data_IF_064808615517
#
_entry.id   IF_064808615517
#
_cell.length_a   1.000
_cell.length_b   1.000
_cell.length_c   1.000
_cell.angle_alpha   90.00
_cell.angle_beta   90.00
_cell.angle_gamma   90.00
#
_symmetry.space_group_name_H-M   'P 1'
#
loop_
_entity.id
_entity.type
_entity.pdbx_description
1 polymer ?
#
# COMPACT_ATOMS: atom_id res chain seq x y z
N UNK A 1 -5.18 41.09 -27.49
CA UNK A 1 -5.48 41.25 -26.55
C UNK A 1 -5.41 40.18 -25.56
N UNK A 2 -4.33 39.79 -25.06
CA UNK A 2 -4.07 40.11 -23.53
C UNK A 2 -4.98 38.86 -22.78
N UNK A 3 -4.15 38.46 -21.79
CA UNK A 3 -4.16 36.94 -20.96
C UNK A 3 -5.10 37.53 -19.90
N UNK A 4 -6.23 36.64 -20.09
CA UNK A 4 -7.11 36.56 -18.36
C UNK A 4 -6.18 35.53 -17.03
N UNK A 5 -5.70 36.84 -16.47
CA UNK A 5 -5.50 36.98 -15.24
C UNK A 5 -6.05 35.46 -14.35
N UNK A 6 -4.62 34.46 -14.37
CA UNK A 6 -4.92 33.42 -12.74
C UNK A 6 -4.26 33.95 -11.77
N UNK A 7 -5.17 35.39 -11.42
CA UNK A 7 -4.64 36.16 -10.37
C UNK A 7 -5.84 35.97 -9.34
N UNK A 8 -6.98 35.49 -9.45
CA UNK A 8 -7.94 35.49 -8.40
C UNK A 8 -8.45 34.18 -8.33
N UNK A 9 -7.50 33.54 -7.83
CA UNK A 9 -7.69 31.60 -7.12
C UNK A 9 -6.96 31.88 -5.98
N UNK A 10 -6.34 32.69 -6.06
CA UNK A 10 -5.84 32.64 -4.46
C UNK A 10 -6.78 33.50 -3.03
N UNK A 11 -7.87 32.68 -2.48
CA UNK A 11 -8.53 33.11 -1.52
C UNK A 11 -7.49 33.93 -0.76
N UNK A 12 -7.72 35.55 -0.09
CA UNK A 12 -7.68 35.72 0.77
C UNK A 12 -7.30 35.15 1.91
N UNK A 13 -6.84 34.66 2.53
CA UNK A 13 -6.77 34.08 3.87
C UNK A 13 -7.00 35.12 4.63
N UNK A 14 -7.99 34.74 5.59
CA UNK A 14 -8.65 36.15 6.55
C UNK A 14 -7.27 35.60 7.43
N UNK A 15 -5.73 35.97 7.59
CA UNK A 15 -5.16 36.12 8.99
C UNK A 15 -6.02 36.74 10.07
N UNK A 16 -7.24 36.92 10.29
CA UNK A 16 -7.96 37.88 11.21
C UNK A 16 -8.27 36.23 12.21
N UNK A 17 -8.53 35.25 11.53
CA UNK A 17 -8.79 34.35 12.44
C UNK A 17 -7.91 32.96 13.50
N UNK A 18 -6.68 33.96 12.87
CA UNK A 18 -5.49 33.42 13.78
C UNK A 18 -4.83 34.37 14.52
N UNK A 19 -5.80 35.37 14.87
CA UNK A 19 -4.92 36.79 15.68
C UNK A 19 -6.16 37.60 16.72
N UNK A 20 -7.56 37.01 16.73
CA UNK A 20 -7.69 37.00 17.75
C UNK A 20 -8.22 36.09 18.87
N UNK A 21 -6.95 35.85 19.88
CA UNK A 21 -7.08 35.34 20.99
C UNK A 21 -7.85 36.62 22.27
N UNK A 22 -9.21 35.78 22.52
CA UNK A 22 -10.14 36.86 23.81
C UNK A 22 -11.06 36.84 23.58
N UNK A 23 -12.27 35.55 24.25
CA UNK A 23 -13.50 36.18 25.22
C UNK A 23 -14.80 36.20 24.54
N UNK A 24 -15.07 35.33 24.52
CA UNK A 24 -16.65 35.31 24.65
C UNK A 24 -17.54 34.97 24.43
N UNK A 25 -18.95 34.51 24.27
CA UNK A 25 -20.44 34.31 24.10
C UNK A 25 -21.10 34.16 22.85
N UNK A 26 -21.65 33.25 22.51
CA UNK A 26 -22.57 32.38 23.50
C UNK A 26 -23.70 31.90 22.63
N UNK A 27 -24.57 30.91 22.72
CA UNK A 27 -25.79 30.30 23.02
C UNK A 27 -27.01 29.47 21.64
N UNK A 28 -27.22 28.47 22.55
CA UNK A 28 -28.70 27.80 22.08
C UNK A 28 -27.78 26.73 21.14
N UNK A 29 -28.10 25.12 21.88
CA UNK A 29 -28.59 24.39 23.06
C UNK A 29 -29.50 22.83 22.41
N UNK A 30 -29.85 22.73 23.95
CA UNK A 30 -30.55 21.40 23.88
C UNK A 30 -29.76 19.81 23.66
N UNK A 31 -29.61 19.56 24.47
CA UNK A 31 -30.65 18.62 26.03
C UNK A 31 -30.72 17.38 26.04
N UNK A 32 -30.25 16.74 26.85
CA UNK A 32 -29.97 15.47 27.79
C UNK A 32 -29.28 15.22 28.55
N UNK A 33 -29.89 15.41 29.99
CA UNK A 33 -28.97 15.17 31.47
C UNK A 33 -29.38 13.57 31.71
N UNK A 34 -28.63 12.67 31.78
CA UNK A 34 -28.46 12.07 33.09
C UNK A 34 -27.63 12.24 34.20
N UNK A 35 -28.38 12.43 35.20
CA UNK A 35 -27.38 13.09 36.77
C UNK A 35 -27.50 11.79 37.37
N UNK A 36 -25.88 11.30 38.07
CA UNK A 36 -25.82 10.22 39.05
C UNK A 36 -24.97 11.09 39.33
N UNK A 37 -25.35 10.92 40.88
CA UNK A 37 -24.94 11.47 41.99
C UNK A 37 -24.47 10.41 42.97
N UNK A 38 -23.27 10.79 43.99
CA UNK A 38 -22.92 9.84 44.81
C UNK A 38 -21.22 9.14 44.80
N UNK A 39 -20.56 10.17 45.30
CA UNK A 39 -20.01 9.84 46.54
C UNK A 39 -19.04 9.17 46.72
N UNK A 40 -17.93 9.97 47.08
CA UNK A 40 -16.98 9.08 48.00
C UNK A 40 -15.47 10.14 47.65
N UNK A 41 -15.71 11.31 48.93
CA UNK A 41 -14.53 11.90 49.34
C UNK A 41 -14.02 11.49 50.32
N UNK A 42 -12.36 12.02 49.89
CA UNK A 42 -12.09 11.99 51.70
C UNK A 42 -11.83 13.42 51.99
N UNK A 43 -12.16 13.49 53.33
CA UNK A 43 -12.11 15.24 54.11
C UNK A 43 -10.63 15.38 54.08
N UNK A 44 -9.72 15.54 54.51
CA UNK A 44 -8.81 16.18 54.83
C UNK A 44 -8.35 17.87 54.84
N UNK A 45 -9.24 18.42 55.06
CA UNK A 45 -8.58 20.28 55.05
C UNK A 45 -7.05 20.25 55.89
N UNK A 46 -6.27 20.73 54.98
CA UNK A 46 -5.43 21.30 55.73
C UNK A 46 -4.59 22.89 54.69
N UNK A 47 -4.84 24.03 56.02
CA UNK A 47 -4.95 25.46 55.34
C UNK A 47 -3.34 25.80 54.77
N UNK A 48 -3.93 26.89 53.50
CA UNK A 48 -2.57 27.72 53.14
C UNK A 48 -1.11 27.65 53.95
N UNK A 49 -0.35 26.94 53.80
CA UNK A 49 1.09 26.95 54.17
C UNK A 49 1.57 27.39 53.10
N UNK A 50 2.27 28.49 52.68
CA UNK A 50 3.23 28.69 51.90
C UNK A 50 4.77 28.44 52.64
N UNK A 51 5.27 27.31 52.74
CA UNK A 51 6.14 27.18 52.82
C UNK A 51 7.02 26.15 52.05
N UNK A 52 7.96 27.08 51.69
CA UNK A 52 8.49 26.13 50.19
C UNK A 52 8.79 24.92 50.18
N UNK A 53 7.66 24.28 49.06
CA UNK A 53 7.87 22.56 49.36
C UNK A 53 9.06 22.19 48.57
N UNK A 54 9.84 21.71 49.62
CA UNK A 54 11.15 20.73 49.03
C UNK A 54 10.70 19.67 48.38
N UNK A 55 10.21 19.91 46.90
CA UNK A 55 9.77 18.36 46.50
C UNK A 55 11.16 17.32 46.21
N UNK A 56 10.54 16.51 47.24
CA UNK A 56 11.66 15.83 47.50
C UNK A 56 11.47 14.79 46.10
N UNK A 57 12.84 13.72 46.12
CA UNK A 57 12.73 12.92 44.92
C UNK A 57 11.86 11.93 44.59
N UNK A 58 11.32 11.75 46.17
CA UNK A 58 9.69 10.67 46.32
C UNK A 58 9.11 11.49 45.82
N UNK A 59 8.70 12.68 46.02
CA UNK A 59 7.72 13.36 45.55
C UNK A 59 7.38 13.70 44.00
N UNK A 60 8.71 13.56 43.47
CA UNK A 60 8.75 13.81 41.56
C UNK A 60 8.76 12.15 41.50
N UNK A 61 9.21 11.34 41.90
CA UNK A 61 8.93 9.56 41.71
C UNK A 61 7.69 9.42 41.65
N UNK A 62 7.06 10.22 42.99
CA UNK A 62 4.85 9.66 42.88
C UNK A 62 4.19 10.47 41.70
N UNK A 63 4.69 11.95 41.60
CA UNK A 63 4.14 12.68 40.19
C UNK A 63 4.56 11.64 38.69
N UNK A 64 5.39 11.24 38.98
CA UNK A 64 5.74 10.15 37.26
C UNK A 64 5.03 9.30 37.62
N UNK A 65 4.73 8.65 38.77
CA UNK A 65 3.70 7.08 39.30
C UNK A 65 2.97 7.32 38.81
N UNK A 66 1.93 8.75 39.09
CA UNK A 66 0.71 9.25 38.79
C UNK A 66 0.65 9.34 37.37
N UNK A 67 1.49 10.43 36.77
CA UNK A 67 1.52 10.97 35.21
C UNK A 67 1.37 9.40 34.17
N UNK A 68 2.29 7.95 34.74
CA UNK A 68 2.25 6.65 33.60
C UNK A 68 0.86 6.13 34.36
N UNK A 69 0.07 5.74 35.58
CA UNK A 69 -0.83 5.04 35.73
C UNK A 69 -2.16 5.89 34.71
N UNK A 70 -1.98 7.63 35.22
CA UNK A 70 -2.82 8.15 34.27
C UNK A 70 -2.93 7.87 32.90
N UNK A 71 -1.43 7.96 32.35
CA UNK A 71 -1.18 7.38 30.85
C UNK A 71 -1.94 6.12 30.50
N UNK A 72 -1.60 5.08 31.61
CA UNK A 72 -1.84 3.28 31.24
C UNK A 72 -3.58 3.41 30.67
N UNK A 73 -4.10 4.26 32.04
CA UNK A 73 -5.50 4.32 32.36
C UNK A 73 -6.02 4.91 30.70
N UNK A 74 -5.91 5.91 30.16
CA UNK A 74 -5.80 6.47 29.53
C UNK A 74 -6.01 5.77 27.76
N UNK A 75 -4.51 4.98 28.29
CA UNK A 75 -4.64 3.80 26.78
C UNK A 75 -5.40 2.86 26.73
N UNK A 76 -5.49 2.26 27.82
CA UNK A 76 -6.06 0.86 28.45
C UNK A 76 -8.06 1.31 27.74
N UNK A 77 -8.27 2.62 28.11
CA UNK A 77 -9.72 3.41 28.00
C UNK A 77 -9.75 3.70 26.61
N UNK A 78 -8.74 3.71 25.98
CA UNK A 78 -8.73 4.29 24.17
C UNK A 78 -8.31 2.60 23.40
N UNK A 79 -8.14 1.34 23.88
CA UNK A 79 -7.98 0.33 23.52
C UNK A 79 -9.84 -0.05 23.93
N UNK A 80 -10.34 0.16 24.93
CA UNK A 80 -11.54 -0.70 24.97
C UNK A 80 -12.40 -0.15 24.48
N UNK A 81 -12.22 1.63 24.27
CA UNK A 81 -13.04 2.69 22.96
C UNK A 81 -12.61 1.70 21.69
N UNK A 82 -11.45 1.48 21.39
CA UNK A 82 -11.27 0.74 19.77
C UNK A 82 -11.98 -0.63 19.74
N UNK A 83 -12.28 -1.50 20.82
CA UNK A 83 -12.82 -3.06 20.54
C UNK A 83 -14.13 -2.60 20.86
N UNK A 84 -14.66 -1.75 22.10
CA UNK A 84 -16.22 -1.28 21.68
C UNK A 84 -16.52 -1.23 20.28
N UNK A 85 -15.74 -0.04 19.46
CA UNK A 85 -16.63 0.42 18.36
C UNK A 85 -16.41 -0.93 17.13
N UNK A 86 -15.01 -1.57 17.22
CA UNK A 86 -15.16 -2.84 16.57
C UNK A 86 -16.29 -4.09 16.84
N UNK A 87 -16.68 -4.00 18.10
CA UNK A 87 -17.77 -5.24 18.40
C UNK A 87 -19.06 -4.28 17.75
N UNK A 88 -19.35 -3.22 17.56
CA UNK A 88 -20.46 -2.44 17.15
C UNK A 88 -20.28 -2.37 15.40
N UNK A 89 -18.85 -2.53 14.74
CA UNK A 89 -18.13 -2.35 13.16
C UNK A 89 -18.33 -3.83 12.99
N UNK A 90 -19.56 -5.26 13.24
CA UNK A 90 -19.09 -6.09 12.10
C UNK A 90 -19.60 -5.26 10.95
N UNK A 91 -18.86 -5.45 9.96
CA UNK A 91 -18.63 -5.13 8.29
C UNK A 91 -17.77 -3.49 8.17
N UNK A 92 -16.75 -3.20 9.08
CA UNK A 92 -16.00 -1.94 8.66
C UNK A 92 -15.40 -1.67 7.59
N UNK A 93 -15.55 -1.36 6.72
CA UNK A 93 -14.57 -1.05 5.14
C UNK A 93 -13.63 -0.47 5.92
N UNK A 94 -12.40 -1.12 5.45
CA UNK A 94 -11.14 -0.50 5.38
C UNK A 94 -11.56 1.38 5.29
N UNK A 95 -11.02 2.10 6.29
CA UNK A 95 -10.81 3.68 6.06
C UNK A 95 -10.77 3.78 4.58
N UNK A 96 -10.83 5.21 3.74
CA UNK A 96 -10.11 5.20 2.41
C UNK A 96 -8.72 5.68 2.48
N UNK A 97 -8.39 6.35 3.97
CA UNK A 97 -7.18 6.31 4.31
C UNK A 97 -6.52 5.32 4.74
N UNK A 98 -6.58 4.46 4.99
CA UNK A 98 -6.18 3.16 5.21
C UNK A 98 -5.84 2.57 4.21
N UNK A 99 -7.01 2.52 3.50
CA UNK A 99 -6.68 2.21 1.65
C UNK A 99 -5.44 3.02 1.12
N UNK A 100 -5.72 4.46 1.05
CA UNK A 100 -4.63 5.01 0.42
C UNK A 100 -3.55 4.89 1.03
N UNK A 101 -3.30 4.78 2.40
CA UNK A 101 -2.01 4.26 2.55
C UNK A 101 -1.23 3.09 2.05
N UNK A 102 -1.86 2.19 2.47
CA UNK A 102 -1.55 0.77 1.70
C UNK A 102 -1.04 0.88 0.34
N UNK A 103 -1.82 1.87 -0.86
CA UNK A 103 -1.80 1.62 -2.17
C UNK A 103 0.00 2.60 -2.16
N UNK A 104 -0.58 3.92 -1.15
CA UNK A 104 1.15 4.67 -1.66
C UNK A 104 2.38 3.97 -1.08
N UNK A 105 2.03 3.02 -0.07
CA UNK A 105 3.39 2.04 0.38
C UNK A 105 3.36 0.95 -0.74
N UNK A 106 2.42 -0.06 -1.19
CA UNK A 106 2.71 -0.80 -2.22
C UNK A 106 3.17 -0.06 -3.90
N UNK A 107 3.06 1.14 -3.61
CA UNK A 107 3.26 1.72 -5.19
C UNK A 107 4.58 1.85 -5.07
N UNK A 108 5.45 2.44 -3.40
CA UNK A 108 6.80 2.86 -3.38
C UNK A 108 7.05 1.70 -3.28
N UNK A 109 7.36 0.63 -2.53
CA UNK A 109 7.85 -0.33 -2.40
C UNK A 109 8.19 -1.34 -4.31
N UNK A 110 6.93 -1.37 -4.49
CA UNK A 110 7.45 -1.45 -6.37
C UNK A 110 8.15 -0.45 -7.27
N UNK A 111 8.29 0.86 -6.81
CA UNK A 111 9.07 2.28 -7.58
C UNK A 111 10.72 1.63 -7.03
N UNK A 112 10.81 0.93 -5.81
CA UNK A 112 11.61 0.67 -5.50
C UNK A 112 12.31 -1.09 -6.08
N UNK A 113 11.21 -1.66 -6.15
CA UNK A 113 12.04 -2.69 -7.04
C UNK A 113 12.55 -2.62 -8.34
N UNK A 114 11.74 -1.94 -8.86
CA UNK A 114 11.76 -1.21 -10.60
C UNK A 114 13.23 -0.69 -10.63
N UNK A 115 13.50 0.29 -9.48
CA UNK A 115 14.73 0.94 -9.82
C UNK A 115 16.10 -0.10 -9.36
N UNK A 116 15.71 -1.04 -8.66
CA UNK A 116 16.80 -2.33 -8.31
C UNK A 116 17.11 -3.22 -9.14
N UNK A 117 16.05 -3.53 -10.07
CA UNK A 117 15.97 -4.34 -11.45
C UNK A 117 16.39 -3.85 -12.67
N UNK A 118 16.20 -2.28 -12.70
CA UNK A 118 17.35 -1.04 -14.06
C UNK A 118 18.72 -1.74 -13.42
N UNK A 119 19.03 -1.49 -12.05
CA UNK A 119 20.48 -1.04 -11.96
C UNK A 119 21.02 -2.57 -11.92
N UNK A 120 20.24 -3.78 -12.11
CA UNK A 120 20.57 -5.13 -12.18
C UNK A 120 20.74 -5.78 -13.64
N UNK A 121 20.59 -4.49 -14.83
CA UNK A 121 20.15 -4.42 -16.10
C UNK A 121 18.98 -5.29 -16.62
N UNK A 122 18.15 -5.75 -16.24
CA UNK A 122 16.90 -6.06 -16.29
C UNK A 122 16.22 -5.49 -17.40
N UNK A 123 16.25 -6.17 -19.03
CA UNK A 123 15.41 -5.18 -20.08
C UNK A 123 13.69 -4.69 -19.56
N UNK A 124 13.53 -4.03 -20.06
CA UNK A 124 12.22 -3.05 -19.32
C UNK A 124 10.74 -3.85 -19.78
N UNK A 125 11.06 -4.70 -20.46
CA UNK A 125 9.79 -5.91 -20.99
C UNK A 125 9.67 -6.61 -19.83
N UNK A 126 10.69 -7.28 -19.11
CA UNK A 126 10.94 -8.35 -17.96
C UNK A 126 11.16 -7.75 -16.76
N UNK A 127 10.68 -6.74 -16.58
CA UNK A 127 10.94 -6.25 -14.96
C UNK A 127 10.09 -6.64 -14.36
N UNK A 128 8.57 -6.70 -14.79
CA UNK A 128 7.33 -6.55 -13.46
C UNK A 128 7.75 -8.38 -14.13
N UNK A 129 7.58 -9.11 -14.39
CA UNK A 129 8.01 -10.59 -14.65
C UNK A 129 9.43 -10.74 -12.86
N UNK A 130 10.56 -10.37 -13.96
CA UNK A 130 11.31 -10.28 -12.72
C UNK A 130 11.09 -9.83 -11.55
N UNK A 131 10.49 -8.79 -11.16
CA UNK A 131 9.94 -8.39 -9.82
C UNK A 131 8.71 -10.04 -8.96
N UNK A 132 8.40 -10.25 -9.29
CA UNK A 132 7.17 -11.25 -9.32
C UNK A 132 8.29 -12.51 -9.00
N UNK A 133 8.64 -12.95 -9.31
CA UNK A 133 10.07 -14.35 -9.56
C UNK A 133 10.77 -13.39 -8.24
N UNK A 134 11.99 -12.54 -8.02
CA UNK A 134 12.34 -12.22 -6.63
C UNK A 134 11.46 -12.15 -5.26
N UNK A 135 10.45 -11.99 -5.56
CA UNK A 135 9.25 -12.19 -4.59
C UNK A 135 9.02 -13.54 -3.80
N UNK A 136 8.83 -13.80 -5.15
CA UNK A 136 8.71 -15.55 -4.65
C UNK A 136 10.20 -16.05 -3.92
N UNK A 137 11.41 -15.73 -4.44
CA UNK A 137 12.17 -15.92 -3.77
C UNK A 137 12.48 -15.45 -2.42
N UNK A 138 12.25 -14.33 -1.97
CA UNK A 138 12.41 -13.55 -0.82
C UNK A 138 11.18 -14.67 0.19
N UNK A 139 10.06 -15.07 -0.59
CA UNK A 139 8.90 -15.87 0.46
C UNK A 139 9.32 -17.09 0.67
N UNK A 140 10.09 -18.22 -0.17
CA UNK A 140 11.16 -18.70 0.39
C UNK A 140 12.16 -19.07 0.98
N UNK A 141 12.62 -17.57 1.14
CA UNK A 141 14.25 -17.84 2.01
C UNK A 141 13.99 -16.08 2.37
N UNK A 142 13.93 -16.12 3.03
CA UNK A 142 13.53 -14.66 4.34
C UNK A 142 15.02 -14.22 4.76
N UNK A 143 16.50 -14.94 4.23
CA UNK A 143 17.12 -14.06 4.57
C UNK A 143 17.97 -13.71 3.29
N UNK A 144 16.97 -13.76 1.93
CA UNK A 144 17.38 -12.88 0.98
C UNK A 144 16.61 -11.52 0.68
N UNK A 145 17.77 -10.65 0.96
CA UNK A 145 17.15 -9.44 0.32
C UNK A 145 16.55 -9.29 -1.46
N UNK A 146 16.18 -8.08 -1.45
CA UNK A 146 15.64 -7.85 -2.76
C UNK A 146 16.50 -8.43 -4.09
N UNK A 147 17.29 -7.31 -3.80
CA UNK A 147 19.02 -7.41 -4.67
C UNK A 147 19.16 -8.49 -4.90
N UNK A 148 19.59 -9.37 -3.60
CA UNK A 148 20.12 -10.82 -4.37
C UNK A 148 19.07 -11.78 -4.59
N UNK A 149 18.11 -11.88 -4.49
CA UNK A 149 16.76 -12.17 -5.14
C UNK A 149 16.97 -11.69 -6.33
N UNK A 150 16.61 -10.30 -7.06
CA UNK A 150 17.18 -10.02 -8.41
C UNK A 150 18.44 -10.96 -8.90
N UNK A 151 19.19 -10.54 -8.15
CA UNK A 151 20.38 -11.51 -8.95
C UNK A 151 20.40 -13.23 -9.22
N UNK A 152 19.84 -13.42 -8.45
CA UNK A 152 19.40 -15.39 -8.59
C UNK A 152 18.35 -15.49 -9.64
N UNK A 153 17.47 -14.35 -9.82
CA UNK A 153 16.35 -14.43 -11.11
C UNK A 153 17.62 -14.06 -12.38
N UNK A 154 18.12 -13.14 -12.52
CA UNK A 154 18.68 -12.72 -13.59
C UNK A 154 20.15 -14.11 -13.74
N UNK A 155 20.58 -14.66 -12.47
CA UNK A 155 21.45 -15.63 -12.83
C UNK A 155 20.88 -16.87 -13.87
N UNK A 156 19.41 -17.20 -13.33
CA UNK A 156 18.57 -18.07 -13.94
C UNK A 156 18.34 -18.15 -15.21
N UNK A 157 17.91 -16.43 -15.74
CA UNK A 157 17.02 -16.11 -16.64
C UNK A 157 17.54 -14.96 -17.23
N UNK A 158 18.69 -15.64 -17.53
CA UNK A 158 20.08 -14.47 -18.43
C UNK A 158 19.18 -13.84 -19.51
N UNK A 159 17.72 -14.61 -20.18
CA UNK A 159 17.25 -13.43 -21.02
C UNK A 159 16.68 -12.27 -20.54
N UNK A 160 16.17 -12.49 -19.60
CA UNK A 160 16.02 -10.84 -18.54
C UNK A 160 17.25 -9.67 -18.68
N UNK A 161 18.37 -9.72 -18.98
CA UNK A 161 19.08 -8.78 -19.76
C UNK A 161 18.92 -8.43 -20.99
N UNK A 162 19.32 -7.06 -20.74
CA UNK A 162 18.77 -6.23 -22.13
C UNK A 162 19.77 -6.72 -22.91
N UNK A 163 19.89 -7.31 -24.02
CA UNK A 163 20.83 -7.83 -25.28
C UNK A 163 21.17 -9.10 -25.27
N UNK A 164 19.73 -9.86 -24.88
CA UNK A 164 19.47 -11.22 -25.55
C UNK A 164 18.83 -11.22 -27.07
N UNK A 165 19.16 -10.46 -27.98
CA UNK A 165 18.90 -10.53 -29.03
C UNK A 165 18.67 -11.73 -29.93
N UNK A 166 18.08 -13.23 -28.86
CA UNK A 166 17.65 -14.13 -29.65
C UNK A 166 15.79 -13.18 -29.98
N UNK A 167 15.25 -12.70 -31.23
CA UNK A 167 14.37 -12.18 -31.19
C UNK A 167 13.28 -13.63 -31.23
N UNK A 168 12.51 -12.97 -30.21
CA UNK A 168 11.02 -13.43 -30.52
C UNK A 168 10.78 -12.36 -31.24
N UNK A 169 11.11 -12.00 -32.51
CA UNK A 169 10.24 -11.50 -33.59
C UNK A 169 8.61 -12.39 -32.75
N UNK A 170 7.44 -11.37 -33.34
CA UNK A 170 6.24 -11.36 -33.38
C UNK A 170 5.66 -12.49 -34.15
N UNK A 171 5.84 -13.58 -33.89
CA UNK A 171 5.36 -14.76 -34.60
C UNK A 171 3.78 -14.58 -33.92
N UNK A 172 2.97 -13.98 -34.59
CA UNK A 172 1.23 -14.32 -34.46
C UNK A 172 1.26 -15.84 -34.43
N UNK A 173 0.87 -16.27 -33.06
CA UNK A 173 1.17 -17.50 -33.05
C UNK A 173 0.07 -18.11 -33.83
N UNK A 174 0.54 -18.75 -35.06
CA UNK A 174 -0.55 -19.24 -36.13
C UNK A 174 -1.85 -19.88 -35.32
N UNK A 175 -3.03 -19.91 -35.18
CA UNK A 175 -3.84 -20.96 -34.19
C UNK A 175 -3.44 -21.97 -34.46
N UNK A 176 -3.76 -23.45 -33.43
CA UNK A 176 -3.77 -24.16 -34.00
C UNK A 176 -4.53 -25.03 -35.24
N UNK A 177 -5.53 -24.59 -35.50
CA UNK A 177 -5.80 -24.75 -36.69
C UNK A 177 -5.14 -24.20 -38.01
N UNK A 178 -4.42 -23.02 -38.19
CA UNK A 178 -3.74 -22.11 -39.15
C UNK A 178 -2.59 -23.25 -39.35
N UNK A 179 -1.73 -23.94 -38.49
CA UNK A 179 -0.60 -24.47 -38.03
C UNK A 179 -0.42 -25.91 -39.48
N UNK A 180 -2.05 -26.70 -39.06
CA UNK A 180 -2.44 -27.77 -40.29
C UNK A 180 -2.55 -27.65 -41.70
N UNK A 181 -2.95 -25.94 -41.88
CA UNK A 181 -2.82 -25.30 -43.19
C UNK A 181 -1.78 -25.02 -44.41
N UNK A 182 -0.63 -25.39 -43.69
CA UNK A 182 0.53 -25.03 -43.92
C UNK A 182 1.18 -25.86 -45.69
N UNK A 183 0.52 -25.77 -46.58
CA UNK A 183 1.32 -25.96 -47.85
C UNK A 183 2.44 -27.05 -47.95
N UNK A 184 1.92 -28.13 -47.64
CA UNK A 184 3.02 -29.36 -49.15
C UNK A 184 2.01 -29.25 -50.13
N UNK A 185 2.73 -28.90 -51.53
CA UNK A 185 1.90 -28.96 -52.76
C UNK A 185 1.68 -30.11 -53.09
N UNK A 186 0.48 -30.77 -52.98
CA UNK A 186 -0.47 -32.18 -52.75
C UNK A 186 0.55 -32.94 -53.89
N UNK A 187 1.52 -33.96 -53.28
CA UNK A 187 2.46 -34.75 -54.18
C UNK A 187 1.01 -35.57 -53.19
N UNK A 188 0.44 -36.21 -54.83
CA UNK A 188 -0.66 -37.08 -55.22
C UNK A 188 -0.58 -38.07 -54.40
N UNK A 189 -1.47 -38.30 -53.44
CA UNK A 189 -1.35 -39.62 -52.47
C UNK A 189 -0.76 -41.04 -53.15
N UNK A 190 -0.54 -41.45 -52.05
CA UNK A 190 -0.32 -43.26 -53.09
C UNK A 190 -1.05 -43.56 -53.69
N UNK A 191 -2.08 -43.60 -53.49
CA UNK A 191 -2.99 -43.80 -54.25
C UNK A 191 -3.77 -43.47 -55.24
N UNK A 192 -3.67 -42.17 -55.58
CA UNK A 192 -3.85 -40.82 -56.73
C UNK A 192 -3.19 -41.84 -57.60
N UNK A 193 -1.53 -41.63 -56.86
CA UNK A 193 -0.05 -42.07 -57.76
C UNK A 193 -0.56 -42.76 -58.66
N UNK A 194 -1.07 -44.51 -57.95
CA UNK A 194 -1.49 -45.86 -58.62
C UNK A 194 -2.36 -46.05 -59.51
N UNK A 195 -3.32 -44.94 -58.94
CA UNK A 195 -4.95 -44.93 -60.07
C UNK A 195 -4.43 -44.12 -61.23
N UNK A 196 -3.33 -43.06 -61.47
CA UNK A 196 -3.16 -42.15 -62.68
C UNK A 196 -1.91 -43.41 -63.27
N UNK A 197 -0.99 -44.10 -62.61
CA UNK A 197 -0.24 -45.16 -63.38
C UNK A 197 -0.81 -46.43 -64.18
N UNK A 198 -1.65 -46.20 -63.59
CA UNK A 198 -3.02 -47.52 -64.21
C UNK A 198 -4.12 -47.22 -65.14
N UNK A 199 -4.18 -45.95 -65.10
CA UNK A 199 -5.10 -45.26 -66.26
C UNK A 199 -4.42 -43.58 -66.63
N UNK A 200 -3.47 -44.30 -67.57
CA UNK A 200 -2.29 -42.69 -68.14
C UNK A 200 -3.18 -42.12 -68.80
N UNK A 201 -4.31 -42.22 -69.61
CA UNK A 201 -5.38 -41.24 -70.46
C UNK A 201 -5.90 -40.47 -69.60
N UNK A 202 -6.12 -40.36 -68.00
CA UNK A 202 -6.69 -39.21 -67.43
C UNK A 202 -5.85 -38.16 -66.76
N UNK A 203 -4.59 -38.36 -67.05
CA UNK A 203 -3.46 -37.67 -66.45
C UNK A 203 -3.63 -36.03 -67.18
#
# INVERSE_FOLDING_TARGET
MKYMNAKRKYQSLNLQLFASDGEAVGDNGEGSGEEDEGDDEPEDGEEDDLEEKKFSQKDLDDAVKKRLAREKRKWQRNQQKKSDVEDKAGDGEESEESKARKAAESRATKAEARVVCYEAGVAKDSVDDAIALARSYMENNEELDLEDAIEKVVKKYPHFKKGTEESYEEKKSKSWGERQKGSNPQKMSGVEKRFYELNPDLK
#
